data_IF_223753329502
#
_entry.id   IF_223753329502
#
_cell.length_a   1.000
_cell.length_b   1.000
_cell.length_c   1.000
_cell.angle_alpha   90.00
_cell.angle_beta   90.00
_cell.angle_gamma   90.00
#
_symmetry.space_group_name_H-M   'P 1'
#
loop_
_entity.id
_entity.type
_entity.pdbx_description
1 polymer ?
#
# COMPACT_ATOMS: atom_id res chain seq x y z
N UNK A 1 -9.07 60.81 29.10
CA UNK A 1 -10.02 60.19 28.31
C UNK A 1 -9.41 58.93 27.54
N UNK A 2 -10.07 58.03 27.22
CA UNK A 2 -9.28 56.57 27.20
C UNK A 2 -8.87 56.85 25.71
N UNK A 3 -8.26 56.87 25.07
CA UNK A 3 -7.51 56.94 23.75
C UNK A 3 -7.74 55.55 23.26
N UNK A 4 -8.38 55.28 21.98
CA UNK A 4 -8.93 53.66 21.18
C UNK A 4 -8.61 53.92 19.64
N UNK A 5 -7.66 53.06 19.01
CA UNK A 5 -7.70 52.85 17.78
C UNK A 5 -8.53 52.03 17.37
N UNK A 6 -9.30 52.42 15.96
CA UNK A 6 -9.79 51.28 14.87
C UNK A 6 -8.68 50.98 14.21
N UNK A 7 -8.46 49.35 14.43
CA UNK A 7 -8.11 48.33 13.77
C UNK A 7 -9.35 47.24 12.74
N UNK A 8 -9.07 46.69 11.85
CA UNK A 8 -9.55 45.51 11.26
C UNK A 8 -8.40 44.74 11.72
N UNK A 9 -9.45 43.46 12.00
CA UNK A 9 -8.88 41.85 11.59
C UNK A 9 -8.47 41.32 11.00
N UNK A 10 -6.91 41.06 10.94
CA UNK A 10 -6.65 40.20 9.84
C UNK A 10 -7.28 38.85 9.42
N UNK A 11 -7.81 38.13 10.35
CA UNK A 11 -8.46 36.83 10.62
C UNK A 11 -10.14 37.01 9.69
N UNK A 12 -10.56 37.86 10.25
CA UNK A 12 -12.04 38.14 9.87
C UNK A 12 -12.56 39.63 9.17
N UNK A 13 -11.51 40.11 9.18
CA UNK A 13 -12.25 41.26 8.47
C UNK A 13 -13.01 42.29 9.38
N UNK A 14 -13.07 42.11 10.63
CA UNK A 14 -14.14 42.78 11.67
C UNK A 14 -13.37 44.04 12.06
N UNK A 15 -14.28 44.96 12.20
CA UNK A 15 -13.58 46.13 13.30
C UNK A 15 -13.54 46.04 14.37
N UNK A 16 -12.08 45.89 14.97
CA UNK A 16 -11.70 46.25 16.54
C UNK A 16 -11.54 47.77 17.11
N UNK A 17 -12.21 48.15 17.69
CA UNK A 17 -11.52 49.17 18.79
C UNK A 17 -10.46 48.62 19.38
N UNK A 18 -9.44 48.88 20.28
CA UNK A 18 -8.17 48.69 20.96
C UNK A 18 -7.94 49.51 21.54
N UNK A 19 -7.74 49.75 23.06
CA UNK A 19 -7.15 50.40 23.89
C UNK A 19 -5.83 50.27 23.86
N UNK A 20 -5.25 51.74 23.88
CA UNK A 20 -3.81 52.39 24.15
C UNK A 20 -2.78 51.34 24.78
N UNK A 21 -3.68 50.41 26.10
CA UNK A 21 -2.65 49.92 26.72
C UNK A 21 -2.72 48.44 27.09
N UNK A 22 -3.28 47.95 26.06
CA UNK A 22 -3.47 46.45 25.24
C UNK A 22 -2.89 46.03 24.57
N UNK A 23 -2.13 44.63 24.90
CA UNK A 23 -0.46 44.04 24.26
C UNK A 23 -0.99 42.41 23.60
N UNK A 24 -2.07 42.43 23.97
CA UNK A 24 -2.63 41.00 23.43
C UNK A 24 -4.21 41.85 23.65
N UNK A 25 -4.40 41.10 22.64
CA UNK A 25 -6.51 41.46 22.07
C UNK A 25 -7.16 40.12 21.43
N UNK A 26 -8.14 39.81 21.85
CA UNK A 26 -9.13 38.20 21.35
C UNK A 26 -10.07 39.30 20.74
N UNK A 27 -10.11 38.67 19.63
CA UNK A 27 -11.55 39.50 18.43
C UNK A 27 -12.49 38.42 19.08
N UNK A 28 -13.58 39.51 19.26
CA UNK A 28 -15.11 38.79 19.72
C UNK A 28 -15.87 38.44 18.48
N UNK A 29 -15.32 38.93 17.16
CA UNK A 29 -16.01 38.01 16.37
C UNK A 29 -15.85 36.76 15.76
N UNK A 30 -14.03 36.14 15.64
CA UNK A 30 -13.73 35.26 14.81
C UNK A 30 -12.70 34.43 16.56
N UNK A 31 -12.98 34.94 17.81
CA UNK A 31 -11.88 34.44 18.90
C UNK A 31 -10.65 34.07 18.17
N UNK A 32 -10.01 34.97 17.72
CA UNK A 32 -8.68 34.13 17.43
C UNK A 32 -7.55 35.24 18.57
N UNK A 33 -6.78 35.08 19.06
CA UNK A 33 -6.05 35.72 19.87
C UNK A 33 -4.73 36.81 18.89
N UNK A 34 -4.65 37.94 19.05
CA UNK A 34 -3.92 38.68 17.53
C UNK A 34 -2.83 39.55 19.27
N UNK A 35 -1.53 39.61 19.08
CA UNK A 35 -0.73 40.53 20.01
C UNK A 35 -0.29 41.66 18.75
N UNK A 36 -0.46 42.80 19.50
CA UNK A 36 -0.77 44.41 19.15
C UNK A 36 1.06 44.24 18.96
N UNK A 37 1.60 44.76 18.25
CA UNK A 37 2.96 45.02 18.19
C UNK A 37 2.67 47.06 17.49
N UNK A 38 3.55 47.89 18.25
CA UNK A 38 3.17 49.40 18.59
C UNK A 38 4.89 49.56 17.75
N UNK A 39 5.57 50.03 17.16
CA UNK A 39 6.30 50.48 16.43
C UNK A 39 6.44 52.15 16.04
N UNK A 40 6.98 52.81 16.14
CA UNK A 40 7.37 54.28 15.25
C UNK A 40 5.99 54.78 14.80
N UNK A 41 5.31 54.73 15.38
CA UNK A 41 3.70 55.27 14.84
C UNK A 41 3.13 54.25 14.07
N UNK A 42 3.04 53.48 14.04
CA UNK A 42 2.16 52.54 13.38
C UNK A 42 1.83 50.93 14.33
N UNK A 43 0.40 50.64 14.29
CA UNK A 43 -0.27 49.88 15.15
C UNK A 43 -0.21 48.70 13.81
N UNK A 44 0.46 47.58 14.31
CA UNK A 44 0.19 46.20 13.64
C UNK A 44 -0.32 45.06 14.55
N UNK A 45 -1.31 44.22 14.11
CA UNK A 45 -1.55 42.49 14.62
C UNK A 45 -1.31 41.85 13.80
N UNK A 46 -0.21 40.84 14.74
CA UNK A 46 0.07 39.86 14.18
C UNK A 46 -0.86 38.62 14.98
N UNK A 47 -1.03 37.70 14.42
CA UNK A 47 -2.20 35.78 14.85
C UNK A 47 -0.73 35.61 15.83
N UNK A 48 -1.44 35.41 16.85
CA UNK A 48 -0.74 34.04 17.62
C UNK A 48 -0.71 32.76 17.02
N UNK A 49 -0.48 32.33 16.07
CA UNK A 49 -0.24 31.22 15.39
C UNK A 49 1.00 29.97 15.66
N UNK A 50 1.68 31.14 16.30
CA UNK A 50 3.02 29.83 16.37
C UNK A 50 2.42 28.03 17.20
N UNK A 51 1.61 28.16 18.00
CA UNK A 51 1.71 27.31 18.74
C UNK A 51 0.54 25.89 18.08
N UNK A 52 0.10 26.23 17.23
CA UNK A 52 -0.81 24.85 16.11
C UNK A 52 0.02 24.41 14.85
N UNK A 53 0.95 25.31 14.71
CA UNK A 53 1.57 24.50 13.49
C UNK A 53 2.60 23.24 13.76
N UNK A 54 2.79 22.66 15.33
CA UNK A 54 3.44 21.80 16.15
C UNK A 54 2.42 21.05 16.50
N UNK A 55 0.80 20.84 16.71
CA UNK A 55 -0.36 20.21 16.88
C UNK A 55 -0.45 19.34 15.53
N UNK A 56 -0.55 20.76 14.56
CA UNK A 56 -1.16 20.08 13.44
C UNK A 56 0.02 19.33 12.59
N UNK A 57 1.05 19.41 12.89
CA UNK A 57 2.24 18.10 12.57
C UNK A 57 1.93 16.88 13.00
N UNK A 58 1.52 16.69 14.30
CA UNK A 58 1.41 15.68 15.45
C UNK A 58 -0.51 14.87 14.89
N UNK A 59 -1.36 15.80 14.55
CA UNK A 59 -2.36 15.71 14.47
C UNK A 59 -2.41 14.81 12.57
N UNK A 60 -1.88 15.42 12.01
CA UNK A 60 -1.07 14.95 10.55
C UNK A 60 -0.62 13.38 10.83
N UNK A 61 0.41 13.31 11.82
CA UNK A 61 0.84 11.70 11.59
C UNK A 61 0.06 10.93 12.21
N UNK A 62 -0.45 11.19 13.29
CA UNK A 62 -1.72 10.02 13.93
C UNK A 62 -2.83 9.82 12.73
N UNK A 63 -3.37 10.51 11.99
CA UNK A 63 -4.16 10.21 10.90
C UNK A 63 -3.63 9.46 9.99
N UNK A 64 -1.89 9.89 9.38
CA UNK A 64 -0.99 8.65 8.65
C UNK A 64 -1.21 7.67 8.82
N UNK A 65 -0.91 7.62 10.24
CA UNK A 65 -0.76 6.20 10.66
C UNK A 65 -2.03 4.93 11.14
N UNK A 66 -3.02 6.03 11.30
CA UNK A 66 -4.65 4.83 10.91
C UNK A 66 -4.85 4.97 9.84
N UNK A 67 -4.49 5.80 8.43
CA UNK A 67 -5.09 5.56 7.28
C UNK A 67 -3.84 3.92 7.03
N UNK A 68 -2.37 4.04 7.08
CA UNK A 68 -1.84 3.20 7.00
C UNK A 68 -2.19 1.85 7.96
N UNK A 69 -2.69 1.93 8.75
CA UNK A 69 -3.13 0.58 9.34
C UNK A 69 -4.55 0.23 9.04
N UNK A 70 -4.89 0.96 8.09
CA UNK A 70 -6.20 0.66 7.57
C UNK A 70 -5.87 -0.15 5.85
N UNK A 71 -5.18 0.57 5.37
CA UNK A 71 -4.59 0.10 4.16
C UNK A 71 -3.93 -1.36 4.26
N UNK A 72 -2.93 -1.88 5.26
CA UNK A 72 -2.58 -3.13 5.78
C UNK A 72 -3.51 -3.95 5.94
N UNK A 73 -4.83 -3.57 6.49
CA UNK A 73 -5.68 -4.32 6.72
C UNK A 73 -6.68 -4.55 5.30
N UNK A 74 -7.17 -3.93 4.48
CA UNK A 74 -7.76 -4.38 3.62
C UNK A 74 -6.28 -4.81 2.44
N UNK A 75 -5.30 -4.84 2.40
CA UNK A 75 -4.25 -5.59 1.31
C UNK A 75 -4.34 -7.59 2.44
N UNK A 76 -4.52 -7.31 3.79
CA UNK A 76 -4.37 -8.48 4.55
C UNK A 76 -5.77 -9.64 3.95
N UNK A 77 -6.56 -8.93 4.00
CA UNK A 77 -8.43 -9.05 3.63
C UNK A 77 -8.27 -9.48 2.01
N UNK A 78 -7.37 -9.20 0.63
CA UNK A 78 -7.46 -9.14 -0.68
C UNK A 78 -6.40 -10.51 -0.32
N UNK A 79 -5.43 -10.36 0.57
CA UNK A 79 -4.69 -11.75 0.75
C UNK A 79 -5.09 -12.92 1.30
N UNK A 80 -6.19 -12.87 1.89
CA UNK A 80 -7.00 -13.61 2.48
C UNK A 80 -8.21 -14.37 1.19
N UNK A 81 -8.24 -13.48 0.59
CA UNK A 81 -9.45 -13.88 -0.64
C UNK A 81 -8.87 -14.39 -1.77
N UNK A 82 -7.05 -14.74 -2.11
CA UNK A 82 -6.40 -15.50 -2.95
C UNK A 82 -7.07 -16.88 -2.46
N UNK A 83 -7.24 -17.69 -4.08
CA UNK A 83 -7.18 -18.87 -3.95
C UNK A 83 -6.03 -19.98 -3.21
N UNK A 84 -6.40 -19.93 -2.28
CA UNK A 84 -5.06 -20.80 -1.66
C UNK A 84 -4.78 -22.08 -2.03
N UNK A 85 -4.09 -22.01 -3.59
CA UNK A 85 -3.36 -23.17 -4.45
C UNK A 85 -2.46 -24.41 -3.90
N UNK A 86 -2.85 -24.32 -2.70
CA UNK A 86 -1.90 -25.22 -1.76
C UNK A 86 -2.21 -26.72 -2.26
N UNK A 87 -3.28 -27.24 -2.41
CA UNK A 87 -3.79 -28.21 -3.10
C UNK A 87 -3.60 -28.89 -4.36
N UNK A 88 -2.56 -27.81 -5.04
CA UNK A 88 -2.30 -28.36 -6.66
C UNK A 88 -1.16 -29.32 -6.27
N UNK A 89 -0.40 -30.45 -5.38
CA UNK A 89 0.52 -30.99 -5.22
C UNK A 89 0.00 -32.59 -6.14
N UNK A 90 -1.14 -32.99 -6.23
CA UNK A 90 -1.58 -34.49 -6.79
C UNK A 90 -1.23 -34.76 -7.91
N UNK A 91 -1.46 -33.45 -9.18
CA UNK A 91 -1.34 -33.44 -10.46
C UNK A 91 0.01 -33.37 -10.84
N UNK A 92 0.87 -32.29 -10.48
CA UNK A 92 2.18 -32.55 -10.68
C UNK A 92 2.96 -33.75 -10.35
N UNK A 93 2.70 -34.05 -8.85
CA UNK A 93 2.74 -35.50 -8.27
C UNK A 93 3.09 -36.64 -8.78
N UNK A 94 1.92 -36.72 -9.19
CA UNK A 94 1.08 -37.81 -10.77
C UNK A 94 2.11 -37.58 -12.11
N UNK A 95 2.72 -36.58 -12.68
CA UNK A 95 3.51 -36.25 -13.58
C UNK A 95 4.94 -36.92 -13.24
N UNK A 96 5.65 -36.73 -11.81
CA UNK A 96 6.84 -37.59 -11.56
C UNK A 96 6.04 -38.81 -11.09
N UNK A 97 4.99 -39.96 -10.51
CA UNK A 97 4.59 -41.11 -10.64
C UNK A 97 4.81 -41.76 -12.00
N UNK A 98 4.61 -41.15 -13.17
CA UNK A 98 3.90 -41.95 -14.44
C UNK A 98 5.56 -41.88 -15.33
N UNK A 99 6.47 -40.82 -14.76
CA UNK A 99 8.04 -41.24 -15.05
C UNK A 99 8.50 -42.22 -14.76
N UNK A 100 8.53 -42.89 -13.29
CA UNK A 100 9.06 -43.98 -12.52
C UNK A 100 8.16 -45.56 -13.55
N UNK A 101 7.05 -45.39 -13.32
CA UNK A 101 6.21 -46.35 -14.53
C UNK A 101 7.27 -46.49 -15.99
N UNK A 102 7.91 -45.48 -16.46
CA UNK A 102 8.28 -45.45 -17.40
C UNK A 102 9.82 -45.71 -17.78
N UNK A 103 9.99 -45.62 -16.74
CA UNK A 103 11.84 -45.96 -16.08
C UNK A 103 11.78 -47.37 -15.96
N UNK A 104 10.81 -48.41 -14.91
CA UNK A 104 10.35 -49.62 -15.36
C UNK A 104 10.32 -50.56 -16.64
N UNK A 105 9.40 -50.03 -16.81
CA UNK A 105 8.91 -50.99 -18.38
C UNK A 105 10.55 -50.82 -19.26
N UNK A 106 11.11 -49.79 -19.18
CA UNK A 106 12.50 -49.47 -19.85
C UNK A 106 13.27 -50.77 -19.62
N UNK A 107 13.56 -50.60 -18.56
CA UNK A 107 14.24 -51.86 -17.39
C UNK A 107 13.76 -53.20 -18.27
N UNK A 108 12.67 -53.51 -18.31
CA UNK A 108 11.83 -54.79 -18.69
C UNK A 108 11.83 -55.03 -19.80
N UNK A 109 12.09 -54.18 -20.87
CA UNK A 109 11.80 -54.63 -22.28
C UNK A 109 13.60 -54.77 -22.44
N UNK A 110 14.76 -54.53 -21.88
CA UNK A 110 15.96 -54.60 -22.20
C UNK A 110 16.52 -55.80 -21.98
N UNK A 111 15.35 -56.83 -20.78
CA UNK A 111 15.91 -58.09 -20.65
C UNK A 111 14.94 -59.06 -21.43
N UNK A 112 14.24 -58.66 -22.52
CA UNK A 112 13.38 -59.55 -23.17
C UNK A 112 14.16 -59.52 -24.92
N UNK A 113 15.08 -58.80 -24.75
CA UNK A 113 15.92 -58.99 -26.16
C UNK A 113 15.99 -58.19 -27.84
N UNK A 114 14.09 -58.14 -27.61
CA UNK A 114 13.47 -57.69 -28.77
C UNK A 114 13.33 -55.99 -28.90
N UNK A 115 14.48 -55.28 -30.00
CA UNK A 115 14.82 -54.26 -30.20
C UNK A 115 13.49 -53.53 -30.60
N UNK A 116 12.19 -54.21 -30.85
CA UNK A 116 11.17 -52.89 -32.05
C UNK A 116 10.50 -53.01 -30.03
N UNK A 117 10.30 -53.19 -28.94
CA UNK A 117 9.78 -52.88 -27.40
C UNK A 117 10.30 -51.77 -26.97
N UNK A 118 11.54 -51.86 -27.02
CA UNK A 118 12.32 -50.62 -26.72
C UNK A 118 12.44 -49.46 -27.34
N UNK A 119 12.18 -49.44 -28.40
CA UNK A 119 11.80 -48.29 -29.27
C UNK A 119 10.28 -47.97 -29.03
N UNK A 120 9.26 -48.44 -28.81
CA UNK A 120 7.99 -48.27 -28.76
C UNK A 120 8.13 -47.60 -27.22
N UNK A 121 8.74 -48.19 -26.26
CA UNK A 121 8.56 -47.87 -24.89
C UNK A 121 9.32 -46.51 -24.33
N UNK A 122 10.34 -45.82 -25.20
CA UNK A 122 10.88 -44.32 -25.58
C UNK A 122 9.73 -43.42 -25.95
N UNK A 123 9.85 -43.59 -27.02
CA UNK A 123 8.59 -42.69 -27.99
C UNK A 123 7.29 -42.78 -26.66
N UNK A 124 6.79 -43.78 -26.28
CA UNK A 124 5.37 -43.32 -25.66
C UNK A 124 5.91 -42.34 -24.29
N UNK A 125 7.21 -42.56 -23.60
CA UNK A 125 7.48 -42.36 -22.35
C UNK A 125 7.72 -40.66 -23.18
N UNK A 126 8.19 -40.22 -24.29
CA UNK A 126 8.17 -38.76 -24.50
C UNK A 126 7.22 -38.38 -24.51
N UNK A 127 6.01 -39.03 -25.29
CA UNK A 127 5.11 -38.37 -25.71
C UNK A 127 3.79 -38.11 -24.41
N UNK A 128 4.18 -38.83 -23.18
CA UNK A 128 3.21 -38.68 -22.05
C UNK A 128 4.09 -37.63 -21.51
N UNK A 129 5.53 -37.46 -21.29
CA UNK A 129 6.35 -36.35 -20.55
C UNK A 129 6.12 -35.17 -21.83
N UNK A 130 5.90 -34.63 -22.60
CA UNK A 130 5.69 -33.83 -23.47
C UNK A 130 4.04 -33.34 -22.97
N UNK A 131 3.76 -34.39 -23.05
CA UNK A 131 1.79 -33.93 -22.71
C UNK A 131 1.56 -33.72 -20.94
N UNK A 132 2.30 -33.82 -20.40
CA UNK A 132 2.66 -33.33 -19.47
C UNK A 132 3.01 -32.30 -18.91
N UNK A 133 4.08 -31.56 -19.58
CA UNK A 133 4.45 -30.53 -19.53
C UNK A 133 3.60 -29.89 -20.63
N UNK A 134 2.99 -29.99 -21.10
CA UNK A 134 2.47 -28.86 -22.09
C UNK A 134 0.87 -28.63 -20.97
N UNK A 135 0.40 -29.67 -20.63
CA UNK A 135 -0.82 -29.47 -19.12
C UNK A 135 -0.27 -28.65 -17.91
N UNK A 136 1.16 -28.58 -17.46
CA UNK A 136 1.49 -28.26 -16.36
C UNK A 136 1.44 -27.19 -16.75
N UNK A 137 1.84 -26.23 -18.02
CA UNK A 137 2.84 -25.03 -18.55
C UNK A 137 1.08 -24.15 -18.96
N UNK A 138 0.12 -24.97 -19.14
CA UNK A 138 -1.24 -24.45 -19.27
C UNK A 138 -1.79 -23.86 -18.23
N UNK A 139 -1.78 -25.05 -17.19
CA UNK A 139 -2.30 -24.60 -15.65
C UNK A 139 -1.71 -23.61 -15.01
N UNK A 140 -0.01 -23.27 -15.26
CA UNK A 140 0.58 -22.56 -14.48
C UNK A 140 0.26 -21.03 -15.11
N UNK A 141 -0.04 -20.76 -16.48
CA UNK A 141 -0.44 -19.74 -17.07
C UNK A 141 -1.81 -19.31 -16.36
N UNK A 142 -2.51 -19.92 -16.58
CA UNK A 142 -3.58 -19.53 -16.04
C UNK A 142 -4.17 -19.13 -14.46
N UNK A 143 -3.34 -20.06 -13.84
CA UNK A 143 -3.16 -18.95 -12.19
C UNK A 143 -2.34 -17.98 -12.44
N UNK A 144 -1.26 -17.62 -13.15
CA UNK A 144 -0.86 -16.50 -13.63
C UNK A 144 -1.11 -15.51 -13.43
N UNK A 145 -2.67 -15.64 -14.81
CA UNK A 145 -3.35 -14.76 -15.33
C UNK A 145 -4.34 -14.28 -14.41
N UNK A 146 -5.08 -15.84 -13.53
CA UNK A 146 -5.83 -15.11 -12.11
C UNK A 146 -4.80 -13.73 -11.17
N UNK A 147 -4.05 -14.43 -10.76
CA UNK A 147 -3.14 -13.59 -9.87
C UNK A 147 -2.69 -12.35 -10.22
N UNK A 148 -2.85 -11.94 -11.21
CA UNK A 148 -2.02 -11.22 -12.19
C UNK A 148 -3.33 -9.64 -11.25
N UNK A 149 -4.09 -9.77 -11.47
CA UNK A 149 -4.84 -8.22 -10.43
C UNK A 149 -4.92 -8.09 -9.06
N UNK A 150 -4.50 -9.25 -8.62
CA UNK A 150 -4.12 -9.51 -7.14
C UNK A 150 -2.82 -8.53 -6.79
N UNK A 151 -1.99 -8.45 -7.37
CA UNK A 151 -0.88 -8.23 -7.44
C UNK A 151 -0.50 -7.09 -7.77
N UNK A 152 -1.27 -6.70 -9.14
CA UNK A 152 -1.30 -5.20 -9.14
C UNK A 152 -1.85 -4.07 -7.93
N UNK A 153 -3.45 -4.74 -7.91
CA UNK A 153 -3.66 -4.12 -6.35
C UNK A 153 -3.30 -3.71 -4.96
N UNK A 154 -2.05 -4.98 -4.91
CA UNK A 154 -1.85 -4.69 -3.75
C UNK A 154 -0.40 -3.85 -4.04
N UNK A 155 0.13 -4.06 -4.94
CA UNK A 155 1.37 -2.99 -5.61
C UNK A 155 0.64 -1.62 -5.09
N UNK A 156 -0.33 -1.29 -6.13
CA UNK A 156 -0.83 -0.28 -5.79
C UNK A 156 -0.88 0.79 -4.11
N UNK A 157 -1.65 -0.32 -3.49
CA UNK A 157 -1.87 0.03 -2.45
C UNK A 157 -0.63 0.38 -1.56
N UNK A 158 0.42 -0.33 -1.82
CA UNK A 158 1.73 -0.11 -1.56
C UNK A 158 2.38 1.27 -1.70
N UNK A 159 2.44 1.52 -2.68
CA UNK A 159 3.21 2.35 -3.48
C UNK A 159 2.01 3.92 -2.67
N UNK A 160 0.99 4.12 -2.59
CA UNK A 160 0.75 4.41 -1.42
C UNK A 160 0.85 4.73 0.11
N UNK A 161 1.11 3.19 0.78
CA UNK A 161 1.61 3.36 1.82
C UNK A 161 2.64 4.08 2.05
N UNK A 162 3.47 3.62 0.71
CA UNK A 162 5.21 4.55 0.83
C UNK A 162 5.33 6.15 0.82
N UNK A 163 4.12 6.55 -0.01
CA UNK A 163 3.78 8.50 -0.14
C UNK A 163 3.38 8.74 1.10
N UNK A 164 2.70 7.99 1.96
CA UNK A 164 2.21 8.51 3.51
C UNK A 164 3.74 7.94 4.41
N UNK A 165 4.42 7.36 4.07
CA UNK A 165 5.44 7.10 5.16
C UNK A 165 6.39 8.07 5.44
N UNK A 166 6.59 8.66 3.60
CA UNK A 166 7.70 9.71 3.08
C UNK A 166 7.12 11.05 3.66
N UNK A 167 5.62 11.07 3.99
CA UNK A 167 5.37 12.35 5.00
C UNK A 167 5.67 12.28 6.12
N UNK A 168 5.63 11.23 6.78
CA UNK A 168 5.87 11.18 8.03
C UNK A 168 7.54 10.94 8.37
N UNK A 169 7.85 10.32 7.59
CA UNK A 169 10.05 10.60 7.80
C UNK A 169 10.54 11.78 7.67
N UNK A 170 9.23 13.08 7.17
CA UNK A 170 10.30 14.35 6.74
C UNK A 170 10.69 15.13 7.81
N UNK A 171 10.40 14.48 8.72
CA UNK A 171 10.44 15.65 10.33
C UNK A 171 11.99 14.55 11.46
#
# INVERSE_FOLDING_TARGET
>A
MPEFVTLSCPSCGAKLQIGSHVDRFACSHCGNEHVVQRDGGIVSLAPVIEQIKQVQSGVDKTASELAIARLKEEIQEIRRSMPDTSNEGCLAKVGMGLSGIAMFACIGGIMTGDGSTIAMAVVVSLIMFAVGVWLGLKEDQNKNARLKPYREAIAEKENEIERHKKLVNLD
#
